data_IF_463019470498
#
_entry.id   IF_463019470498
#
_cell.length_a   1.000
_cell.length_b   1.000
_cell.length_c   1.000
_cell.angle_alpha   90.00
_cell.angle_beta   90.00
_cell.angle_gamma   90.00
#
_symmetry.space_group_name_H-M   'P 1'
#
loop_
_entity.id
_entity.type
_entity.pdbx_description
1 polymer ?
#
# COMPACT_ATOMS: atom_id res chain seq x y z
N UNK A 1 20.81 0.48 21.19
CA UNK A 1 19.78 1.37 20.72
C UNK A 1 18.67 0.60 20.99
N UNK A 2 17.75 0.67 22.40
CA UNK A 2 16.61 0.27 22.23
C UNK A 2 15.38 0.87 21.38
N UNK A 3 15.21 0.16 20.20
CA UNK A 3 13.80 0.87 19.23
C UNK A 3 12.90 1.22 20.55
N UNK A 4 12.04 2.37 20.41
CA UNK A 4 10.65 2.26 20.91
C UNK A 4 9.85 1.21 20.57
N UNK A 5 8.91 0.35 21.09
CA UNK A 5 8.02 -0.30 20.87
C UNK A 5 7.20 0.21 19.56
N UNK A 6 7.29 0.12 18.18
CA UNK A 6 6.43 0.76 17.44
C UNK A 6 4.95 -0.45 17.17
N UNK A 7 4.05 -0.19 18.52
CA UNK A 7 3.30 -1.65 18.53
C UNK A 7 1.93 -0.91 17.21
N UNK A 8 2.36 0.35 16.65
CA UNK A 8 1.33 0.45 15.49
C UNK A 8 1.33 -0.89 13.96
N UNK A 9 2.58 -1.32 13.58
CA UNK A 9 2.57 -2.21 12.83
C UNK A 9 1.53 -3.24 13.21
N UNK A 10 1.86 -3.84 14.46
CA UNK A 10 1.65 -4.90 14.88
C UNK A 10 0.08 -4.77 15.20
N UNK A 11 -0.60 -3.72 16.06
CA UNK A 11 -2.19 -3.22 15.80
C UNK A 11 -2.87 -2.82 14.65
N UNK A 12 -1.78 -2.66 13.54
CA UNK A 12 -2.87 -2.63 11.96
C UNK A 12 -2.47 -4.07 11.65
N UNK A 13 -1.48 -4.92 11.70
CA UNK A 13 -1.64 -6.44 11.09
C UNK A 13 -2.90 -7.17 12.27
N UNK A 14 -2.86 -7.43 13.06
CA UNK A 14 -4.60 -7.80 14.06
C UNK A 14 -5.59 -6.96 13.27
N UNK A 15 -5.58 -5.56 13.41
CA UNK A 15 -6.94 -4.89 12.31
C UNK A 15 -7.10 -5.12 11.24
N UNK A 16 -6.41 -5.63 10.21
CA UNK A 16 -6.43 -6.42 8.84
C UNK A 16 -6.76 -7.87 9.23
N UNK A 17 -6.02 -8.74 10.10
CA UNK A 17 -6.83 -10.21 10.62
C UNK A 17 -8.09 -10.19 10.97
N UNK A 18 -9.20 -9.06 11.61
CA UNK A 18 -9.83 -9.27 11.86
C UNK A 18 -11.37 -8.60 11.05
N UNK A 19 -10.70 -7.77 10.31
CA UNK A 19 -11.34 -7.73 8.54
C UNK A 19 -11.31 -9.02 7.77
N UNK A 20 -10.34 -9.83 7.89
CA UNK A 20 -9.96 -10.85 7.03
C UNK A 20 -10.92 -11.97 7.44
N UNK A 21 -10.81 -11.89 8.67
CA UNK A 21 -12.16 -13.25 9.38
C UNK A 21 -13.18 -13.09 9.24
N UNK A 22 -13.46 -11.52 9.43
CA UNK A 22 -14.91 -10.92 9.27
C UNK A 22 -15.38 -11.41 7.60
N UNK A 23 -14.68 -10.96 6.86
CA UNK A 23 -14.93 -11.22 5.30
C UNK A 23 -15.39 -13.02 5.34
N UNK A 24 -14.29 -13.77 5.93
CA UNK A 24 -13.87 -14.66 5.76
C UNK A 24 -15.36 -15.80 6.09
N UNK A 25 -16.41 -14.77 7.10
CA UNK A 25 -17.23 -15.56 7.86
C UNK A 25 -18.73 -15.12 6.88
N UNK A 26 -18.79 -13.77 6.79
CA UNK A 26 -19.58 -13.26 5.99
C UNK A 26 -19.91 -13.30 4.48
N UNK A 27 -18.48 -13.98 3.61
CA UNK A 27 -18.74 -13.99 2.39
C UNK A 27 -18.33 -12.50 1.91
N UNK A 28 -18.03 -12.19 0.70
CA UNK A 28 -17.08 -11.33 -0.02
C UNK A 28 -18.61 -10.39 -0.41
N UNK A 29 -19.20 -10.51 -0.70
CA UNK A 29 -20.74 -9.87 -0.45
C UNK A 29 -20.83 -9.16 0.59
N UNK A 30 -20.75 -9.02 1.60
CA UNK A 30 -20.30 -8.37 2.86
C UNK A 30 -20.08 -6.70 2.34
N UNK A 31 -19.30 -6.52 1.59
CA UNK A 31 -18.00 -5.62 1.05
C UNK A 31 -19.39 -4.50 0.46
N UNK A 32 -20.07 -5.03 -0.47
CA UNK A 32 -20.88 -4.70 -1.17
C UNK A 32 -22.37 -4.30 -0.77
N UNK A 33 -22.45 -4.22 0.92
CA UNK A 33 -23.90 -3.90 1.22
C UNK A 33 -23.57 -2.48 2.14
N UNK A 34 -24.90 -2.08 2.10
CA UNK A 34 -25.02 -0.86 2.56
C UNK A 34 -25.31 -0.71 3.86
N UNK A 35 -24.35 -0.08 4.75
CA UNK A 35 -24.35 0.41 6.24
C UNK A 35 -25.82 1.57 6.20
N UNK A 36 -27.06 0.98 7.30
CA UNK A 36 -28.15 1.80 7.08
C UNK A 36 -27.71 3.15 7.96
N UNK A 37 -27.34 2.82 8.86
CA UNK A 37 -26.73 3.46 9.89
C UNK A 37 -25.79 4.64 9.39
N UNK A 38 -25.21 4.60 8.22
CA UNK A 38 -23.97 5.52 8.29
C UNK A 38 -24.19 6.26 6.92
N UNK A 39 -25.07 6.47 6.37
CA UNK A 39 -25.82 7.56 5.30
C UNK A 39 -25.38 6.56 4.16
N UNK A 40 -26.19 5.46 4.05
CA UNK A 40 -25.99 4.25 2.73
C UNK A 40 -24.92 3.71 2.35
N UNK A 41 -23.73 4.41 3.10
CA UNK A 41 -22.37 4.06 2.51
C UNK A 41 -22.13 2.25 2.40
N UNK A 42 -21.78 2.11 1.03
CA UNK A 42 -21.57 0.43 1.00
C UNK A 42 -19.85 0.31 2.20
N UNK A 43 -20.15 -1.05 2.86
CA UNK A 43 -19.06 -1.27 3.66
C UNK A 43 -17.53 -1.60 3.00
N UNK A 44 -17.34 -1.34 1.89
CA UNK A 44 -16.29 -1.03 1.23
C UNK A 44 -15.56 0.27 1.29
N UNK A 45 -16.42 1.00 1.48
CA UNK A 45 -16.39 2.96 1.31
C UNK A 45 -15.92 3.13 2.49
N UNK A 46 -16.82 2.69 3.25
CA UNK A 46 -17.08 3.06 5.05
C UNK A 46 -15.46 2.60 5.46
N UNK A 47 -15.41 1.54 5.07
CA UNK A 47 -13.62 0.83 5.48
C UNK A 47 -12.98 2.04 4.99
N UNK A 48 -12.45 1.69 3.84
CA UNK A 48 -11.36 3.09 3.53
C UNK A 48 -11.86 4.42 3.95
N UNK A 49 -13.29 5.00 4.14
CA UNK A 49 -13.11 6.34 4.73
C UNK A 49 -12.26 6.09 6.12
N UNK A 50 -12.80 5.11 6.99
CA UNK A 50 -12.20 4.79 8.20
C UNK A 50 -10.41 4.99 7.88
N UNK A 51 -10.09 4.22 7.64
CA UNK A 51 -8.46 3.84 7.30
C UNK A 51 -8.16 5.44 7.18
N UNK A 52 -8.72 5.83 6.12
CA UNK A 52 -8.44 7.76 5.64
C UNK A 52 -8.03 8.71 7.05
N UNK A 53 -8.74 8.14 7.65
CA UNK A 53 -9.07 8.71 9.07
C UNK A 53 -8.24 8.54 9.96
N UNK A 54 -8.01 7.40 9.71
CA UNK A 54 -7.33 7.10 10.83
C UNK A 54 -5.52 7.24 10.57
N UNK A 55 -5.07 7.34 9.36
CA UNK A 55 -4.20 7.55 9.13
C UNK A 55 -4.07 9.21 9.02
N UNK A 56 -5.07 9.82 9.07
CA UNK A 56 -4.54 11.60 8.74
C UNK A 56 -4.50 12.12 10.67
N UNK A 57 -5.10 11.63 11.81
CA UNK A 57 -4.97 11.17 12.49
C UNK A 57 -3.73 10.95 13.27
N UNK A 58 -3.26 9.82 12.90
CA UNK A 58 -1.74 9.63 13.08
C UNK A 58 -0.95 9.70 12.44
N UNK A 59 -1.10 10.43 11.43
CA UNK A 59 0.50 10.82 10.87
C UNK A 59 0.81 12.17 11.20
N UNK A 60 0.29 12.99 11.91
CA UNK A 60 0.59 14.27 12.61
C UNK A 60 1.91 14.01 13.90
N UNK A 61 1.35 13.09 14.65
CA UNK A 61 1.77 12.52 15.88
C UNK A 61 3.30 11.96 15.36
N UNK A 62 2.95 11.11 14.41
CA UNK A 62 3.95 10.22 14.11
C UNK A 62 5.45 10.99 13.47
N UNK A 63 5.14 12.29 12.77
CA UNK A 63 6.10 13.29 12.25
C UNK A 63 6.99 13.87 13.21
N UNK A 64 5.65 14.16 14.51
CA UNK A 64 6.46 15.41 15.71
C UNK A 64 7.27 14.25 16.34
N UNK A 65 7.04 12.80 16.41
CA UNK A 65 7.79 11.91 17.47
C UNK A 65 9.10 12.04 16.66
N UNK A 66 9.04 11.67 15.12
CA UNK A 66 10.22 11.41 14.42
C UNK A 66 11.10 13.11 14.04
N UNK A 67 10.78 14.03 14.18
CA UNK A 67 11.54 15.16 13.85
C UNK A 67 12.29 15.60 15.18
N UNK A 68 12.19 14.70 16.11
CA UNK A 68 12.85 14.41 17.36
C UNK A 68 14.54 14.19 17.07
N UNK A 69 14.46 13.14 16.28
CA UNK A 69 15.66 11.91 15.78
C UNK A 69 16.44 12.56 14.42
N UNK A 70 15.79 13.45 13.78
CA UNK A 70 15.97 13.31 12.37
C UNK A 70 15.38 14.99 11.67
N UNK A 71 16.71 15.25 10.66
CA UNK A 71 16.30 16.74 10.03
C UNK A 71 14.90 16.51 9.16
N UNK A 72 13.94 17.39 8.97
CA UNK A 72 12.55 17.31 8.27
C UNK A 72 13.21 17.00 7.12
N UNK A 73 14.29 17.34 6.06
CA UNK A 73 14.74 17.24 4.59
C UNK A 73 14.84 16.11 4.89
N UNK A 74 15.43 14.96 5.39
CA UNK A 74 15.99 13.54 5.53
C UNK A 74 14.77 12.62 5.78
N UNK A 75 13.89 13.38 6.79
CA UNK A 75 12.66 12.74 6.44
C UNK A 75 11.64 12.65 5.32
N UNK A 76 11.51 14.04 4.78
CA UNK A 76 11.06 13.93 3.31
C UNK A 76 11.82 12.47 2.35
N UNK A 77 12.63 13.07 2.34
CA UNK A 77 13.92 12.18 1.50
C UNK A 77 13.35 10.90 1.83
N UNK A 78 12.92 9.84 2.82
CA UNK A 78 12.89 8.98 3.38
C UNK A 78 11.19 8.37 2.90
N UNK A 79 10.39 9.55 2.99
CA UNK A 79 9.21 9.33 3.05
C UNK A 79 8.86 9.81 1.51
N UNK A 80 9.96 10.46 0.53
CA UNK A 80 9.71 10.76 -0.57
C UNK A 80 8.15 9.39 -1.69
N UNK A 81 8.50 7.99 -1.62
CA UNK A 81 8.11 7.51 -2.71
C UNK A 81 6.56 7.48 -1.98
N UNK A 82 6.58 7.45 -0.56
CA UNK A 82 4.76 7.53 0.16
C UNK A 82 4.50 8.88 -0.47
N UNK A 83 4.96 10.23 -0.60
CA UNK A 83 4.19 11.48 -0.77
C UNK A 83 4.06 10.93 -2.72
N UNK A 84 5.00 10.98 -3.02
CA UNK A 84 4.53 10.26 -4.79
C UNK A 84 3.65 9.43 -4.83
N UNK A 85 3.41 8.04 -4.81
CA UNK A 85 2.37 7.40 -5.07
C UNK A 85 1.04 7.62 -4.43
N UNK A 86 0.96 8.15 -3.39
CA UNK A 86 -0.37 8.68 -2.82
C UNK A 86 -0.69 9.95 -3.46
N UNK A 87 0.03 10.98 -3.83
CA UNK A 87 -0.55 11.94 -4.69
C UNK A 87 -0.76 11.36 -5.75
N UNK A 88 0.21 10.69 -6.97
CA UNK A 88 -0.70 10.49 -7.70
C UNK A 88 -1.91 10.05 -8.04
N UNK A 89 -2.21 8.45 -6.85
CA UNK A 89 -3.83 8.25 -6.79
C UNK A 89 -4.42 9.26 -6.00
N UNK A 90 -4.48 9.98 -5.30
CA UNK A 90 -5.41 11.20 -4.93
C UNK A 90 -5.68 11.83 -5.92
N UNK A 91 -4.59 12.22 -6.41
CA UNK A 91 -4.89 13.13 -8.01
C UNK A 91 -6.05 12.51 -8.64
N UNK A 92 -5.14 11.03 -9.11
CA UNK A 92 -6.53 10.22 -10.26
C UNK A 92 -7.60 10.15 -9.76
N UNK A 93 -7.95 9.60 -8.39
CA UNK A 93 -8.89 10.20 -7.89
C UNK A 93 -9.92 11.29 -8.02
N UNK A 94 -8.78 12.40 -7.85
CA UNK A 94 -9.77 13.89 -7.88
C UNK A 94 -9.99 14.13 -9.24
N UNK A 95 -9.23 13.73 -10.12
CA UNK A 95 -9.16 14.40 -11.76
C UNK A 95 -9.64 13.29 -12.75
N UNK A 96 -10.11 11.85 -12.27
CA UNK A 96 -10.19 11.16 -13.55
C UNK A 96 -11.50 12.03 -13.76
N UNK A 97 -11.51 11.50 -15.39
CA UNK A 97 -12.87 11.83 -16.05
C UNK A 97 -13.97 10.75 -15.97
N UNK A 98 -13.89 9.60 -15.39
CA UNK A 98 -14.59 8.74 -15.25
C UNK A 98 -15.28 8.45 -13.29
N UNK A 99 -16.12 7.67 -13.80
CA UNK A 99 -16.88 6.55 -12.00
C UNK A 99 -15.73 5.88 -11.55
N UNK A 100 -14.41 5.91 -12.81
CA UNK A 100 -13.73 4.66 -12.43
C UNK A 100 -13.44 4.22 -10.51
N UNK A 101 -13.34 5.00 -9.59
CA UNK A 101 -13.38 4.85 -8.06
C UNK A 101 -14.54 3.96 -8.07
N UNK A 102 -15.72 4.58 -8.11
CA UNK A 102 -16.64 3.76 -7.64
C UNK A 102 -16.83 2.19 -8.67
N UNK A 103 -16.51 2.19 -9.11
CA UNK A 103 -16.22 0.50 -9.86
C UNK A 103 -15.34 -0.73 -9.91
N UNK A 104 -14.43 0.57 -9.50
CA UNK A 104 -12.85 -0.16 -9.13
C UNK A 104 -12.33 0.43 -7.54
N UNK A 105 -13.35 0.70 -6.80
CA UNK A 105 -12.71 0.61 -5.23
C UNK A 105 -11.20 -0.05 -4.91
N UNK A 106 -11.82 -2.08 -5.17
CA UNK A 106 -11.13 -2.76 -4.50
C UNK A 106 -9.72 -2.56 -5.54
N UNK A 107 -9.66 -2.42 -6.45
CA UNK A 107 -8.33 -1.75 -7.34
C UNK A 107 -7.51 -0.92 -6.98
N UNK A 108 -8.26 0.01 -6.62
CA UNK A 108 -7.25 0.89 -5.82
C UNK A 108 -6.44 0.44 -4.59
N UNK A 109 -7.72 -0.16 -3.46
CA UNK A 109 -7.28 -0.73 -2.24
C UNK A 109 -5.98 -1.57 -2.73
N UNK A 110 -5.98 -2.40 -3.51
CA UNK A 110 -4.97 -3.27 -3.57
C UNK A 110 -3.77 -2.65 -4.18
N UNK A 111 -3.62 -1.71 -4.88
CA UNK A 111 -2.67 -0.84 -5.71
C UNK A 111 -1.72 -0.01 -4.51
N UNK A 112 -2.74 0.52 -3.72
CA UNK A 112 -2.36 0.92 -2.47
C UNK A 112 -1.71 0.51 -1.55
N UNK A 113 -2.43 -0.48 -1.05
CA UNK A 113 -1.63 -1.47 -0.52
C UNK A 113 -0.65 -2.20 -0.48
N UNK A 114 -0.59 -3.02 -1.39
CA UNK A 114 0.65 -3.93 -1.88
C UNK A 114 1.77 -2.60 -2.04
N UNK A 115 1.66 -1.92 -2.49
CA UNK A 115 2.45 -0.79 -2.88
C UNK A 115 3.23 0.10 -1.46
N UNK A 116 2.32 0.28 -0.58
CA UNK A 116 2.44 0.57 0.57
C UNK A 116 3.51 -0.08 1.39
N UNK A 117 2.58 -1.18 1.41
CA UNK A 117 3.67 -2.41 2.24
C UNK A 117 4.83 -2.91 1.51
N UNK A 118 5.39 -2.89 0.34
CA UNK A 118 6.70 -2.44 0.05
C UNK A 118 7.58 -1.65 0.65
N UNK A 119 6.83 -0.32 0.21
CA UNK A 119 7.94 0.49 0.22
C UNK A 119 8.17 0.58 2.13
N UNK A 120 7.51 0.47 2.79
CA UNK A 120 7.62 0.55 4.22
C UNK A 120 8.60 -0.81 4.67
N UNK A 121 8.33 -2.01 3.63
CA UNK A 121 9.48 -2.66 3.95
C UNK A 121 10.66 -2.73 3.73
N UNK A 122 10.67 -1.90 2.24
CA UNK A 122 11.86 -0.95 1.91
C UNK A 122 12.76 -0.46 2.66
N UNK A 123 11.91 0.93 3.68
CA UNK A 123 12.61 1.67 4.53
C UNK A 123 13.18 0.73 5.81
N UNK A 124 12.20 -0.20 6.00
CA UNK A 124 12.08 -0.86 7.36
C UNK A 124 13.71 -2.04 7.66
N UNK A 125 13.79 -2.64 5.98
CA UNK A 125 15.17 -3.74 5.59
C UNK A 125 15.93 -2.42 5.53
N UNK A 126 16.25 -1.43 5.14
CA UNK A 126 17.85 -0.23 4.73
C UNK A 126 17.86 0.25 5.90
N UNK A 127 17.22 0.51 7.04
CA UNK A 127 17.44 0.63 8.43
C UNK A 127 17.85 0.06 9.24
N UNK A 128 17.53 -1.53 9.23
CA UNK A 128 18.28 -2.44 9.88
C UNK A 128 19.61 -2.91 9.56
N UNK A 129 19.61 -2.64 8.09
CA UNK A 129 20.52 -2.98 7.45
C UNK A 129 21.99 -1.67 7.56
N UNK A 130 21.31 -0.75 8.27
CA UNK A 130 22.52 0.67 8.34
C UNK A 130 22.47 0.96 6.36
N UNK A 131 21.73 1.09 5.80
CA UNK A 131 21.84 0.93 4.02
C UNK A 131 21.29 2.11 3.74
N UNK A 132 21.62 3.35 2.67
CA UNK A 132 20.77 4.10 2.14
C UNK A 132 19.84 3.98 1.79
N UNK A 133 19.15 4.41 1.75
CA UNK A 133 17.35 4.09 0.35
C UNK A 133 17.64 3.92 -0.87
N UNK A 134 17.45 3.63 -1.42
CA UNK A 134 17.93 3.13 -3.05
C UNK A 134 17.28 4.74 -4.11
N UNK A 135 17.89 5.35 -4.41
CA UNK A 135 17.61 6.82 -5.02
C UNK A 135 15.98 6.46 -5.78
N UNK A 136 15.73 5.61 -6.48
CA UNK A 136 14.71 4.96 -7.65
C UNK A 136 13.92 3.89 -6.75
N UNK A 137 12.66 3.89 -6.61
CA UNK A 137 11.95 2.45 -7.13
C UNK A 137 11.23 1.81 -8.56
N UNK A 138 11.61 0.87 -8.91
CA UNK A 138 10.55 0.44 -9.93
C UNK A 138 9.61 0.28 -9.55
N UNK A 139 9.23 0.07 -8.68
CA UNK A 139 7.39 0.20 -8.90
C UNK A 139 6.97 1.48 -9.35
N UNK A 140 7.69 2.49 -9.41
CA UNK A 140 7.60 4.15 -9.88
C UNK A 140 6.86 3.87 -10.61
N UNK A 141 7.04 3.10 -11.77
CA UNK A 141 6.88 3.37 -13.31
C UNK A 141 5.34 3.40 -13.30
N UNK A 142 4.57 2.14 -12.85
CA UNK A 142 2.96 2.27 -12.87
C UNK A 142 2.62 3.72 -12.56
N UNK A 143 2.85 4.15 -11.49
CA UNK A 143 2.55 5.54 -11.24
C UNK A 143 2.88 6.27 -12.10
N UNK A 144 3.88 6.62 -12.97
CA UNK A 144 4.00 7.69 -13.41
C UNK A 144 2.79 6.95 -14.73
N UNK A 145 2.63 6.09 -15.41
CA UNK A 145 1.55 5.65 -16.25
C UNK A 145 -0.17 6.15 -16.28
N UNK A 146 -0.17 5.70 -14.74
CA UNK A 146 -1.41 6.14 -13.95
C UNK A 146 -1.72 7.99 -14.34
N UNK A 147 -0.69 8.24 -13.67
CA UNK A 147 -0.45 10.00 -13.52
C UNK A 147 -0.74 10.79 -15.28
N UNK A 148 0.32 10.33 -16.20
CA UNK A 148 0.39 10.53 -17.29
C UNK A 148 -1.43 10.24 -17.98
N UNK A 149 -1.95 9.10 -17.66
CA UNK A 149 -2.95 8.39 -18.65
C UNK A 149 -4.40 9.71 -17.66
N UNK A 150 -4.15 10.14 -16.52
CA UNK A 150 -5.14 10.65 -15.93
C UNK A 150 -5.21 12.35 -16.73
N UNK A 151 -3.31 13.36 -16.76
CA UNK A 151 -3.62 14.16 -17.24
C UNK A 151 -3.96 14.32 -18.87
N UNK A 152 -3.36 13.26 -19.60
CA UNK A 152 -3.76 13.31 -20.94
C UNK A 152 -5.61 13.25 -20.82
N UNK A 153 -6.72 12.54 -19.92
CA UNK A 153 -7.45 12.84 -19.73
C UNK A 153 -8.26 14.29 -19.92
N UNK A 154 -7.66 14.72 -19.06
CA UNK A 154 -7.88 16.28 -18.49
C UNK A 154 -7.69 17.32 -19.36
N UNK A 155 -6.54 16.72 -20.57
CA UNK A 155 -6.44 17.77 -21.51
C UNK A 155 -6.93 17.83 -23.09
N UNK A 156 -7.41 15.99 -23.15
CA UNK A 156 -7.90 16.30 -24.59
C UNK A 156 -9.55 15.21 -24.37
N UNK A 157 -9.78 15.50 -23.29
CA UNK A 157 -11.57 15.36 -22.97
C UNK A 157 -11.57 13.71 -22.79
N UNK A 158 -10.61 12.82 -23.12
CA UNK A 158 -10.86 11.03 -23.09
C UNK A 158 -9.71 11.11 -22.79
N UNK A 159 -9.73 9.27 -21.93
CA UNK A 159 -8.17 8.84 -21.07
C UNK A 159 -7.50 8.04 -22.63
N UNK A 160 -6.15 7.97 -22.62
CA UNK A 160 -5.61 7.43 -23.58
C UNK A 160 -6.09 5.58 -23.22
N UNK A 161 -6.34 5.30 -22.22
CA UNK A 161 -6.11 3.93 -21.81
C UNK A 161 -7.30 4.16 -20.96
N UNK A 162 -8.25 3.11 -20.83
CA UNK A 162 -8.91 2.83 -20.39
C UNK A 162 -8.75 2.83 -18.68
N UNK A 163 -9.50 3.70 -17.95
CA UNK A 163 -8.68 3.80 -16.16
C UNK A 163 -9.10 2.59 -15.42
N UNK A 164 -10.39 1.95 -15.97
CA UNK A 164 -10.74 0.98 -14.86
C UNK A 164 -9.52 -0.33 -14.94
N UNK A 165 -9.12 -0.47 -16.41
CA UNK A 165 -8.27 -1.51 -16.77
C UNK A 165 -6.91 -1.55 -16.21
N UNK A 166 -6.93 -0.15 -16.99
CA UNK A 166 -5.35 0.44 -16.25
C UNK A 166 -4.97 0.32 -14.33
N UNK A 167 -6.40 0.57 -13.57
CA UNK A 167 -6.12 0.48 -12.23
C UNK A 167 -5.63 -1.18 -11.76
N UNK A 168 -6.93 -1.81 -12.72
CA UNK A 168 -7.13 -3.36 -11.90
C UNK A 168 -5.47 -3.92 -12.75
N UNK A 169 -4.86 -3.52 -13.85
CA UNK A 169 -3.63 -4.23 -14.05
C UNK A 169 -2.74 -3.60 -12.78
N UNK A 170 -2.68 -2.18 -12.73
CA UNK A 170 -1.73 -1.69 -11.45
C UNK A 170 -1.89 -2.58 -10.23
N UNK A 171 -3.40 -2.99 -10.11
CA UNK A 171 -3.59 -3.85 -8.90
C UNK A 171 -2.55 -5.22 -8.71
N UNK A 172 -2.39 -5.93 -10.06
CA UNK A 172 -2.20 -6.87 -10.77
C UNK A 172 -0.28 -7.28 -10.40
N UNK A 173 -0.28 -5.75 -11.11
CA UNK A 173 1.84 -5.53 -11.02
C UNK A 173 2.19 -5.39 -9.81
N UNK A 174 1.08 -4.80 -8.96
CA UNK A 174 1.60 -4.38 -7.76
C UNK A 174 1.85 -5.61 -6.22
N UNK A 175 0.66 -6.52 -6.76
CA UNK A 175 0.16 -7.82 -6.11
C UNK A 175 1.95 -8.52 -6.05
N UNK A 176 2.25 -8.73 -7.38
CA UNK A 176 3.49 -9.89 -7.96
C UNK A 176 4.28 -8.88 -7.68
N UNK A 177 5.13 -7.76 -7.73
CA UNK A 177 6.12 -6.92 -7.41
C UNK A 177 6.08 -7.28 -5.87
N UNK A 178 4.95 -7.05 -5.04
CA UNK A 178 4.82 -7.50 -3.69
C UNK A 178 5.24 -9.21 -3.26
N UNK A 179 4.97 -9.66 -4.25
CA UNK A 179 5.59 -11.09 -3.46
C UNK A 179 6.95 -11.26 -4.19
N UNK A 180 7.43 -10.91 -5.36
CA UNK A 180 8.52 -10.75 -5.74
C UNK A 180 9.47 -10.35 -4.68
N UNK A 181 9.46 -9.27 -3.88
CA UNK A 181 10.12 -8.74 -2.89
C UNK A 181 9.97 -9.29 -1.71
N UNK A 182 8.67 -9.93 -0.77
CA UNK A 182 8.45 -10.91 -0.21
C UNK A 182 9.64 -12.12 -0.29
N UNK A 183 9.72 -12.91 -1.39
CA UNK A 183 10.07 -13.99 -1.69
C UNK A 183 11.84 -13.62 -1.51
N UNK A 184 12.32 -12.49 -2.41
CA UNK A 184 13.63 -12.01 -2.85
C UNK A 184 14.27 -12.02 -1.13
N UNK A 185 13.42 -11.03 -0.19
CA UNK A 185 13.26 -10.66 1.10
C UNK A 185 13.68 -12.34 2.08
N UNK A 186 12.67 -13.08 2.06
CA UNK A 186 12.91 -14.67 2.49
C UNK A 186 14.13 -15.10 2.14
N UNK A 187 14.44 -15.24 0.74
CA UNK A 187 15.83 -15.94 0.35
C UNK A 187 16.79 -15.76 1.06
N UNK A 188 17.34 -13.96 1.19
CA UNK A 188 18.00 -13.72 1.54
C UNK A 188 18.19 -13.37 2.94
N UNK A 189 17.90 -13.27 3.84
CA UNK A 189 16.90 -13.47 5.55
C UNK A 189 17.87 -15.02 5.03
N UNK A 190 17.09 -15.85 4.74
CA UNK A 190 17.26 -17.40 4.63
C UNK A 190 19.28 -17.24 4.93
N UNK A 191 19.50 -17.13 3.56
CA UNK A 191 20.69 -17.56 3.40
C UNK A 191 21.86 -16.75 4.08
N UNK A 192 21.69 -15.58 4.69
CA UNK A 192 21.93 -14.78 5.81
C UNK A 192 22.36 -15.17 7.05
N UNK A 193 21.19 -16.00 7.41
CA UNK A 193 20.97 -16.73 8.71
C UNK A 193 21.53 -18.12 8.58
N UNK A 194 21.26 -18.69 7.74
CA UNK A 194 21.39 -20.11 6.81
C UNK A 194 20.26 -21.02 7.80
N UNK A 195 19.51 -20.17 8.21
CA UNK A 195 17.67 -20.97 8.24
C UNK A 195 17.25 -21.23 6.66
N UNK A 196 16.82 -22.58 6.80
CA UNK A 196 15.91 -23.04 5.53
C UNK A 196 14.40 -22.58 5.75
N UNK A 197 14.01 -21.73 5.49
CA UNK A 197 12.82 -21.24 5.27
C UNK A 197 12.11 -22.18 3.44
N UNK A 198 11.15 -22.36 3.80
CA UNK A 198 10.37 -23.19 2.61
C UNK A 198 10.85 -24.53 1.77
N UNK A 199 11.79 -25.17 3.27
CA UNK A 199 11.95 -26.85 2.66
C UNK A 199 10.59 -27.86 3.16
N UNK A 200 9.95 -28.23 2.63
CA UNK A 200 9.37 -29.33 3.09
C UNK A 200 10.23 -30.64 3.11
N UNK A 201 10.06 -30.86 4.60
CA UNK A 201 11.32 -32.25 4.59
C UNK A 201 10.24 -33.35 3.73
N UNK A 202 11.92 -33.81 2.76
CA UNK A 202 11.53 -34.85 2.34
C UNK A 202 12.41 -35.83 2.69
N UNK A 203 10.99 -36.32 3.34
CA UNK A 203 11.33 -37.96 4.12
C UNK A 203 12.01 -38.83 3.11
N UNK A 204 13.58 -38.61 2.93
CA UNK A 204 13.93 -40.02 2.41
C UNK A 204 13.29 -40.98 2.66
N UNK A 205 12.43 -41.90 1.58
CA UNK A 205 12.54 -43.49 1.72
C UNK A 205 13.62 -44.04 1.22
#
# INVERSE_FOLDING_TARGET
>A
MNLPIINAAAEGTISVAVVFAATAYYGCDMWLQKLPWFFNYQINQFVMLMFIISVIITMPAVFLKIKKFTSIASLLKQLRYFFFFNTVILYSILFTQTNVIQDHVRAYMYTVGFTMSKAVGVVALNHVSNQNLPEYLNSIYIYIIILLNTISGQIFGKTIIDEGCLIQFAAIISFLIHIHFLYNMARQISEALNIKIFQINSTNK
#
